data_IF_632098510407
#
_entry.id   IF_632098510407
#
_cell.length_a   1.000
_cell.length_b   1.000
_cell.length_c   1.000
_cell.angle_alpha   90.00
_cell.angle_beta   90.00
_cell.angle_gamma   90.00
#
_symmetry.space_group_name_H-M   'P 1'
#
loop_
_entity.id
_entity.type
_entity.pdbx_description
1 polymer ?
#
# COMPACT_ATOMS: atom_id res chain seq x y z
N UNK A 1 -1.36 15.79 -6.60
CA UNK A 1 -2.17 15.32 -7.74
C UNK A 1 -3.84 15.97 -7.12
N UNK A 2 -4.89 16.50 -7.77
CA UNK A 2 -6.11 16.08 -7.62
C UNK A 2 -6.53 15.37 -7.61
N UNK A 3 -7.55 15.00 -6.68
CA UNK A 3 -7.94 13.72 -5.84
C UNK A 3 -8.89 12.82 -6.94
N UNK A 4 -9.69 13.65 -7.76
CA UNK A 4 -9.94 12.94 -9.16
C UNK A 4 -9.64 12.66 -10.21
N UNK A 5 -7.92 13.23 -10.51
CA UNK A 5 -6.99 12.77 -11.30
C UNK A 5 -6.06 11.56 -11.16
N UNK A 6 -6.14 11.06 -9.81
CA UNK A 6 -5.67 9.93 -9.24
C UNK A 6 -6.11 9.01 -10.23
N UNK A 7 -7.17 8.62 -9.76
CA UNK A 7 -7.53 7.72 -10.84
C UNK A 7 -7.36 7.44 -12.56
N UNK A 8 -7.38 8.17 -12.78
CA UNK A 8 -7.02 7.95 -14.31
C UNK A 8 -5.67 8.02 -14.60
N UNK A 9 -4.54 8.82 -13.60
CA UNK A 9 -3.54 8.67 -13.94
C UNK A 9 -2.59 7.09 -13.10
N UNK A 10 -3.28 6.58 -12.19
CA UNK A 10 -3.02 5.49 -11.84
C UNK A 10 -3.67 4.61 -12.90
N UNK A 11 -4.32 4.46 -13.33
CA UNK A 11 -4.70 3.34 -14.67
C UNK A 11 -3.84 3.20 -15.69
N UNK A 12 -3.44 4.74 -16.19
CA UNK A 12 -2.47 5.06 -17.14
C UNK A 12 -0.93 4.88 -17.07
N UNK A 13 -0.98 4.73 -15.92
CA UNK A 13 0.66 4.47 -14.76
C UNK A 13 0.59 3.13 -15.07
N UNK A 14 -0.43 2.39 -15.09
CA UNK A 14 -0.42 0.31 -14.67
C UNK A 14 -0.26 -0.20 -16.26
N UNK A 15 -1.18 0.92 -17.18
CA UNK A 15 -0.92 0.10 -18.37
C UNK A 15 0.16 0.19 -18.75
N UNK A 16 1.04 1.39 -18.96
CA UNK A 16 2.16 1.40 -19.20
C UNK A 16 3.34 0.66 -18.76
N UNK A 17 3.07 0.67 -17.40
CA UNK A 17 4.28 -0.49 -16.47
C UNK A 17 3.82 -1.62 -16.66
N UNK A 18 2.92 -2.35 -17.03
CA UNK A 18 2.48 -3.69 -17.26
C UNK A 18 2.82 -4.02 -18.38
N UNK A 19 3.02 -3.00 -19.84
CA UNK A 19 4.15 -3.45 -20.74
C UNK A 19 5.63 -3.15 -21.35
N UNK A 20 5.57 -2.62 -20.03
CA UNK A 20 7.24 -2.04 -20.42
C UNK A 20 8.26 -2.92 -19.15
N UNK A 21 7.48 -3.06 -17.66
CA UNK A 21 8.43 -3.69 -16.92
C UNK A 21 7.93 -5.18 -17.29
N UNK A 22 9.47 -6.08 -16.57
CA UNK A 22 10.26 -5.30 -16.46
C UNK A 22 11.54 -5.17 -16.97
N UNK A 23 11.41 -5.50 -18.36
CA UNK A 23 12.41 -5.44 -19.63
C UNK A 23 12.78 -3.88 -20.38
N UNK A 24 11.81 -3.28 -20.62
CA UNK A 24 11.80 -2.08 -21.14
C UNK A 24 11.91 -0.73 -19.78
N UNK A 25 11.67 -1.12 -18.63
CA UNK A 25 11.46 0.32 -17.75
C UNK A 25 11.91 -0.45 -16.30
N UNK A 26 13.55 -1.13 -16.77
CA UNK A 26 13.98 -1.62 -15.57
C UNK A 26 14.04 -1.27 -14.25
N UNK A 27 14.67 0.32 -14.17
CA UNK A 27 14.66 1.31 -12.88
C UNK A 27 13.18 1.35 -12.45
N UNK A 28 11.97 1.08 -12.88
CA UNK A 28 11.51 1.88 -12.40
C UNK A 28 11.06 1.64 -10.58
N UNK A 29 10.88 0.13 -10.71
CA UNK A 29 10.57 -0.86 -9.40
C UNK A 29 11.37 0.12 -7.94
N UNK A 30 12.86 0.08 -8.23
CA UNK A 30 14.07 0.68 -7.54
C UNK A 30 13.50 1.97 -6.93
N UNK A 31 13.12 3.11 -8.57
CA UNK A 31 12.72 4.50 -8.20
C UNK A 31 11.98 4.34 -6.93
N UNK A 32 10.94 3.61 -7.32
CA UNK A 32 9.49 3.82 -6.82
C UNK A 32 9.80 3.12 -4.71
N UNK A 33 10.57 2.08 -5.14
CA UNK A 33 11.00 1.88 -3.34
C UNK A 33 11.98 2.60 -2.56
N UNK A 34 13.24 3.17 -3.15
CA UNK A 34 13.50 4.58 -2.92
C UNK A 34 12.57 5.33 -2.78
N UNK A 35 12.13 6.16 -3.70
CA UNK A 35 10.77 6.80 -2.87
C UNK A 35 9.84 6.57 -1.75
N UNK A 36 9.21 5.59 -2.04
CA UNK A 36 8.47 5.48 -0.96
C UNK A 36 9.33 5.26 0.87
N UNK A 37 10.76 5.06 0.59
CA UNK A 37 11.55 6.42 1.90
C UNK A 37 11.67 7.32 2.12
N UNK A 38 11.10 8.26 1.23
CA UNK A 38 11.58 9.88 0.89
C UNK A 38 10.92 10.52 2.67
N UNK A 39 11.30 11.64 2.87
CA UNK A 39 11.32 12.31 4.11
C UNK A 39 10.21 12.94 3.58
N UNK A 40 9.72 13.10 2.28
CA UNK A 40 8.44 13.85 1.92
C UNK A 40 7.22 13.45 2.05
N UNK A 41 6.03 13.21 2.79
CA UNK A 41 5.35 12.44 2.97
C UNK A 41 4.25 12.59 1.77
N UNK A 42 4.35 13.08 0.69
CA UNK A 42 3.60 13.43 -0.51
C UNK A 42 4.50 12.37 -1.59
N UNK A 43 5.70 12.16 -1.52
CA UNK A 43 6.54 11.70 -2.41
C UNK A 43 6.32 10.14 -1.53
N UNK A 44 6.09 9.86 -0.74
CA UNK A 44 5.96 8.53 -0.55
C UNK A 44 4.65 7.83 -0.59
N UNK A 45 3.22 8.82 -0.41
CA UNK A 45 2.00 8.73 -1.18
C UNK A 45 2.31 8.44 -2.28
N UNK A 46 2.68 9.34 -3.28
CA UNK A 46 2.19 8.56 -4.57
C UNK A 46 3.49 7.19 -5.17
N UNK A 47 4.85 7.17 -4.42
CA UNK A 47 5.16 5.90 -4.95
C UNK A 47 4.77 5.09 -4.28
N UNK A 48 3.82 4.49 -2.74
CA UNK A 48 3.10 3.72 -2.46
C UNK A 48 1.56 3.44 -3.71
N UNK A 49 1.14 4.42 -4.09
CA UNK A 49 0.15 4.72 -4.95
C UNK A 49 0.64 3.87 -6.11
N UNK A 50 1.79 4.34 -7.01
CA UNK A 50 2.23 3.35 -8.06
C UNK A 50 2.55 1.91 -7.50
N UNK A 51 2.84 1.56 -6.40
CA UNK A 51 3.50 0.21 -6.11
C UNK A 51 1.80 -0.67 -6.12
N UNK A 52 1.19 0.18 -5.03
CA UNK A 52 -0.32 -0.52 -5.32
C UNK A 52 -0.72 -0.69 -6.83
N UNK A 53 -0.72 0.01 -7.79
CA UNK A 53 -1.34 -0.12 -9.16
C UNK A 53 -0.38 -1.15 -9.69
N UNK A 54 0.80 -1.65 -9.38
CA UNK A 54 1.69 -2.62 -9.80
C UNK A 54 1.16 -4.07 -9.01
N UNK A 55 0.73 -3.96 -8.01
CA UNK A 55 0.61 -5.27 -6.89
C UNK A 55 -0.61 -5.60 -7.75
N UNK A 56 -1.94 -4.70 -7.51
CA UNK A 56 -3.08 -5.22 -8.68
C UNK A 56 -3.29 -5.67 -9.73
N UNK A 57 -2.10 -5.18 -10.39
CA UNK A 57 -2.13 -5.70 -11.59
C UNK A 57 -1.60 -6.98 -11.71
N UNK A 58 -0.14 -7.32 -11.32
CA UNK A 58 0.72 -8.54 -11.35
C UNK A 58 -0.11 -9.60 -10.39
N UNK A 59 -1.15 -9.33 -9.69
CA UNK A 59 -1.80 -10.49 -8.84
C UNK A 59 -2.32 -10.98 -9.48
N UNK A 60 -3.31 -10.40 -10.77
CA UNK A 60 -3.94 -11.64 -11.10
C UNK A 60 -3.18 -12.64 -12.45
N UNK A 61 -1.91 -12.09 -12.19
CA UNK A 61 -1.18 -12.68 -13.73
C UNK A 61 -0.37 -14.16 -13.17
N UNK A 62 -0.96 -15.37 -13.38
CA UNK A 62 -0.61 -16.58 -12.91
C UNK A 62 0.94 -16.41 -14.15
N UNK A 63 1.09 -16.19 -15.23
CA UNK A 63 2.53 -16.27 -16.04
C UNK A 63 3.83 -15.20 -15.31
N UNK A 64 3.36 -14.20 -14.61
CA UNK A 64 4.62 -13.07 -13.90
C UNK A 64 4.43 -13.40 -12.77
N UNK A 65 3.87 -14.89 -12.49
CA UNK A 65 4.16 -15.09 -10.58
C UNK A 65 5.54 -15.25 -10.13
N UNK A 66 6.54 -15.54 -10.45
CA UNK A 66 7.79 -15.41 -10.00
C UNK A 66 8.44 -14.11 -10.04
N UNK A 67 7.96 -13.17 -11.36
CA UNK A 67 8.42 -11.61 -11.28
C UNK A 67 7.50 -11.03 -9.87
N UNK A 68 6.72 -11.61 -9.52
CA UNK A 68 5.59 -10.99 -8.55
C UNK A 68 6.01 -11.39 -7.50
N UNK A 69 6.31 -12.79 -7.15
CA UNK A 69 7.02 -12.88 -5.77
C UNK A 69 8.57 -11.98 -5.35
N UNK A 70 9.12 -11.55 -6.40
CA UNK A 70 10.69 -11.32 -6.37
C UNK A 70 10.27 -9.57 -6.06
N UNK A 71 9.31 -9.29 -6.73
CA UNK A 71 8.60 -7.87 -6.41
C UNK A 71 8.37 -7.72 -4.28
N UNK A 72 7.31 -8.67 -4.68
CA UNK A 72 6.73 -8.97 -2.59
C UNK A 72 8.02 -9.09 -2.11
N UNK A 73 9.20 -9.90 -2.30
CA UNK A 73 10.37 -10.32 -1.58
C UNK A 73 11.03 -8.66 -1.05
N UNK A 74 11.01 -7.70 -2.30
CA UNK A 74 11.75 -6.34 -2.34
C UNK A 74 11.28 -5.34 -1.44
N UNK A 75 9.53 -5.72 -1.82
CA UNK A 75 8.75 -4.21 -1.10
C UNK A 75 8.82 -4.27 0.37
N UNK A 76 8.59 -5.64 0.63
CA UNK A 76 7.70 -6.14 1.93
C UNK A 76 8.95 -5.37 3.75
N UNK A 77 10.22 -5.43 2.95
CA UNK A 77 10.85 -4.94 4.17
C UNK A 77 11.05 -3.46 4.09
N UNK A 78 11.17 -3.06 2.85
CA UNK A 78 10.89 -1.25 2.66
C UNK A 78 9.44 -1.11 3.48
N UNK A 79 8.40 -1.45 3.02
CA UNK A 79 6.97 -1.03 3.31
C UNK A 79 7.09 -1.05 4.65
N UNK A 80 7.52 -2.24 5.48
CA UNK A 80 7.40 -2.76 7.25
C UNK A 80 8.12 -1.03 7.51
N UNK A 81 9.42 -0.98 7.62
CA UNK A 81 10.07 0.10 7.89
C UNK A 81 9.38 1.54 7.71
N UNK A 82 8.94 1.73 6.70
CA UNK A 82 7.95 3.50 6.57
C UNK A 82 6.60 3.27 7.40
N UNK A 83 6.02 1.72 7.40
CA UNK A 83 4.94 1.54 8.11
C UNK A 83 4.95 1.53 9.36
N UNK A 84 6.24 1.23 10.13
CA UNK A 84 6.43 1.62 11.43
C UNK A 84 7.40 3.19 11.98
N UNK A 85 8.03 3.91 10.93
CA UNK A 85 7.53 5.31 10.54
C UNK A 85 6.90 6.24 10.99
N UNK A 86 5.58 5.67 10.29
CA UNK A 86 4.99 6.56 10.56
C UNK A 86 3.24 6.12 11.02
N UNK A 87 3.84 5.25 12.20
CA UNK A 87 2.64 4.20 12.96
C UNK A 87 2.17 4.86 13.92
N UNK A 88 2.69 6.04 14.25
CA UNK A 88 2.66 6.93 15.37
C UNK A 88 1.70 8.08 15.27
N UNK A 89 1.87 8.45 13.50
CA UNK A 89 1.66 9.79 13.01
C UNK A 89 0.02 9.81 13.12
N UNK A 90 -0.45 10.62 14.04
CA UNK A 90 -2.10 10.64 13.41
C UNK A 90 -2.52 11.62 12.76
N UNK A 91 -2.65 11.73 11.60
CA UNK A 91 -3.48 12.52 10.50
C UNK A 91 -3.42 11.92 8.92
N UNK A 92 -4.49 12.76 8.33
CA UNK A 92 -5.24 12.24 6.84
C UNK A 92 -4.09 11.42 6.23
N UNK A 93 -3.05 12.60 5.70
CA UNK A 93 -1.88 11.74 4.75
C UNK A 93 -1.39 10.58 5.35
N UNK A 94 -0.80 10.83 6.44
CA UNK A 94 -0.36 9.26 6.92
C UNK A 94 -1.15 7.92 7.07
N UNK A 95 -2.28 8.47 7.51
CA UNK A 95 -3.40 7.36 7.23
C UNK A 95 -3.55 7.12 5.86
N UNK A 96 -3.61 7.81 4.86
CA UNK A 96 -3.94 7.42 3.80
C UNK A 96 -3.17 6.75 3.22
N UNK A 97 -1.37 7.17 3.62
CA UNK A 97 0.21 6.03 2.91
C UNK A 97 -0.69 4.89 3.87
N UNK A 98 -1.17 4.99 5.30
CA UNK A 98 -1.10 3.29 5.89
C UNK A 98 -2.19 2.37 5.19
N UNK A 99 -3.39 3.06 4.79
CA UNK A 99 -4.14 2.43 3.92
C UNK A 99 -3.44 1.92 2.48
N UNK A 100 -2.98 2.59 1.95
CA UNK A 100 -2.23 2.34 1.16
C UNK A 100 -1.06 0.94 1.05
N UNK A 101 -0.16 0.60 2.43
CA UNK A 101 0.20 -0.19 2.78
C UNK A 101 -0.17 -1.32 2.96
N UNK A 102 -1.35 -1.47 3.65
CA UNK A 102 -2.33 -2.58 4.28
C UNK A 102 -3.15 -2.87 2.92
N UNK A 103 -3.55 -2.17 1.88
CA UNK A 103 -3.80 -2.34 0.64
C UNK A 103 -2.88 -3.85 -0.67
N UNK A 104 -1.44 -3.34 -0.38
CA UNK A 104 -0.03 -3.73 -0.60
C UNK A 104 0.03 -4.91 -0.05
N UNK A 105 0.01 -5.19 1.29
CA UNK A 105 -0.14 -6.45 2.00
C UNK A 105 -0.94 -7.21 1.61
N UNK A 106 -2.25 -6.78 1.73
CA UNK A 106 -3.23 -7.78 1.32
C UNK A 106 -3.32 -8.44 -0.17
N UNK A 107 -2.76 -7.73 -1.86
CA UNK A 107 -2.01 -8.05 -2.61
C UNK A 107 -1.41 -9.62 -2.53
N UNK A 108 -0.42 -9.03 -1.92
CA UNK A 108 1.14 -10.43 -1.15
C UNK A 108 -0.07 -11.59 -1.29
N UNK A 109 -1.54 -11.29 -0.51
CA UNK A 109 -1.82 -12.91 -0.22
C UNK A 109 -2.86 -13.32 -0.90
N UNK A 110 -2.52 -13.07 -2.35
CA UNK A 110 -3.19 -13.32 -3.96
C UNK A 110 -2.28 -14.44 -4.21
N UNK A 111 -1.40 -14.55 -3.93
CA UNK A 111 -0.38 -16.06 -4.09
C UNK A 111 0.57 -17.07 -3.24
N UNK A 112 -0.58 -17.12 -1.88
CA UNK A 112 -0.60 -17.59 -0.49
C UNK A 112 0.74 -16.81 0.09
N UNK A 113 0.71 -16.71 1.06
CA UNK A 113 1.96 -16.35 2.44
C UNK A 113 3.38 -16.22 1.94
N UNK A 114 3.92 -15.39 1.10
CA UNK A 114 5.16 -15.11 1.03
C UNK A 114 5.97 -15.65 2.05
N UNK A 115 6.84 -15.97 1.72
CA UNK A 115 8.29 -16.77 2.79
C UNK A 115 8.95 -16.13 3.59
N UNK A 116 9.17 -14.62 2.78
CA UNK A 116 9.53 -13.64 3.68
C UNK A 116 8.46 -12.97 5.10
N UNK A 117 7.37 -13.20 4.65
CA UNK A 117 5.99 -13.11 5.55
C UNK A 117 5.94 -14.18 7.11
N UNK A 118 7.01 -15.12 6.78
CA UNK A 118 6.54 -16.38 7.51
C UNK A 118 7.65 -16.38 8.70
N UNK A 119 8.79 -15.53 8.26
CA UNK A 119 9.55 -14.86 9.55
C UNK A 119 8.98 -14.77 10.60
N UNK A 120 8.84 -15.43 11.91
CA UNK A 120 8.26 -14.96 13.27
C UNK A 120 8.75 -13.47 13.84
N UNK A 121 9.56 -13.16 14.00
CA UNK A 121 9.79 -11.48 14.28
C UNK A 121 9.24 -10.27 13.11
N UNK A 122 8.87 -10.92 11.95
CA UNK A 122 8.59 -10.09 10.46
C UNK A 122 7.09 -10.11 10.19
N UNK A 123 6.19 -11.24 10.75
CA UNK A 123 5.04 -11.43 10.81
C UNK A 123 4.29 -10.90 12.22
N UNK A 124 4.89 -10.76 13.19
CA UNK A 124 4.39 -10.07 13.95
C UNK A 124 4.75 -8.76 14.39
N UNK A 125 6.27 -8.22 13.75
CA UNK A 125 5.94 -6.74 13.39
C UNK A 125 5.27 -6.45 12.43
N UNK A 126 4.46 -7.41 11.57
CA UNK A 126 3.36 -6.77 10.61
C UNK A 126 1.86 -6.42 11.26
N UNK A 127 1.78 -7.92 12.03
CA UNK A 127 0.10 -7.97 13.05
C UNK A 127 0.05 -7.01 14.05
N UNK A 128 1.61 -6.04 15.18
CA UNK A 128 1.24 -5.23 15.62
C UNK A 128 0.86 -4.20 15.03
N UNK A 129 1.67 -3.59 13.77
CA UNK A 129 1.34 -2.21 12.94
C UNK A 129 -0.13 -2.42 12.59
N UNK A 130 -0.62 -3.32 11.93
CA UNK A 130 -1.93 -3.62 11.72
C UNK A 130 -3.05 -3.25 12.73
N UNK A 131 -2.61 -4.17 13.95
CA UNK A 131 -3.67 -3.90 14.84
C UNK A 131 -3.49 -2.80 15.55
N UNK A 132 -2.25 -2.08 15.12
CA UNK A 132 -2.14 -0.53 15.52
C UNK A 132 -3.48 0.19 14.90
N UNK A 133 -3.43 0.36 13.93
CA UNK A 133 -4.07 0.75 12.31
C UNK A 133 -5.78 0.12 12.77
N UNK A 134 -5.71 -0.59 13.28
CA UNK A 134 -7.04 -1.31 13.63
C UNK A 134 -7.78 -0.36 14.71
N UNK A 135 -6.88 -0.58 16.25
CA UNK A 135 -7.74 0.23 16.95
C UNK A 135 -7.91 1.78 17.10
N UNK A 136 -7.11 2.16 16.21
CA UNK A 136 -7.34 3.85 16.25
C UNK A 136 -9.15 3.87 15.95
N UNK A 137 -9.36 5.14 16.87
CA UNK A 137 -10.67 5.31 16.88
C UNK A 137 -10.95 6.10 15.24
N UNK A 138 -12.19 6.20 14.45
CA UNK A 138 -11.91 6.59 13.31
C UNK A 138 -13.29 8.04 13.82
N UNK A 139 -12.35 9.34 13.11
CA UNK A 139 -12.98 10.65 13.87
C UNK A 139 -14.17 10.94 12.91
N UNK A 140 -15.47 11.17 13.68
CA UNK A 140 -16.43 11.24 13.31
C UNK A 140 -16.82 12.91 13.75
N UNK A 141 -17.05 13.54 12.27
CA UNK A 141 -17.48 14.75 11.80
C UNK A 141 -18.76 15.24 12.78
N UNK A 142 -19.28 15.69 13.95
CA UNK A 142 -20.40 15.78 14.77
C UNK A 142 -21.60 16.07 13.45
N UNK A 143 -21.33 16.37 12.32
CA UNK A 143 -23.01 16.95 11.55
C UNK A 143 -22.78 16.30 10.33
N UNK A 144 -21.97 15.09 9.86
CA UNK A 144 -22.00 14.19 8.65
C UNK A 144 -23.12 12.89 8.50
N UNK A 145 -23.98 12.70 8.15
CA UNK A 145 -24.22 11.65 7.90
C UNK A 145 -23.81 10.24 8.10
N UNK A 146 -24.29 9.07 8.63
CA UNK A 146 -23.37 8.04 9.11
C UNK A 146 -23.20 7.48 7.77
N UNK A 147 -23.18 7.37 6.94
CA UNK A 147 -23.08 6.82 5.36
C UNK A 147 -22.19 7.79 4.51
N UNK A 148 -22.27 8.96 4.36
CA UNK A 148 -20.78 9.69 4.12
C UNK A 148 -19.65 9.56 4.85
N UNK A 149 -19.76 9.42 5.85
CA UNK A 149 -18.35 8.88 6.97
C UNK A 149 -17.68 7.77 5.72
N UNK A 150 -18.02 6.56 5.97
CA UNK A 150 -17.78 5.47 5.14
C UNK A 150 -16.80 6.18 3.91
N UNK A 151 -17.28 6.40 3.34
CA UNK A 151 -16.73 6.59 1.75
C UNK A 151 -15.71 7.78 1.38
N UNK A 152 -15.63 8.31 2.29
CA UNK A 152 -14.64 9.46 2.23
C UNK A 152 -13.14 9.44 3.56
N UNK A 153 -14.24 9.19 5.05
CA UNK A 153 -13.03 8.72 5.95
C UNK A 153 -11.60 8.13 5.64
N UNK A 154 -10.23 8.43 5.61
CA UNK A 154 -9.43 7.56 5.43
C UNK A 154 -8.87 6.52 6.60
N UNK A 155 -9.27 7.21 7.92
CA UNK A 155 -9.34 6.06 9.04
C UNK A 155 -9.97 5.13 8.92
N UNK A 156 -11.61 5.17 8.70
CA UNK A 156 -12.08 3.96 8.27
C UNK A 156 -12.18 2.94 7.02
N UNK A 157 -11.17 3.44 6.41
CA UNK A 157 -10.57 2.46 5.02
C UNK A 157 -9.39 2.17 5.32
N UNK A 158 -8.43 2.82 6.04
CA UNK A 158 -7.17 2.11 7.00
C UNK A 158 -7.83 1.09 7.55
N UNK A 159 -8.88 1.00 8.54
CA UNK A 159 -9.48 0.29 9.45
C UNK A 159 -10.08 -1.36 8.51
N UNK A 160 -11.05 -1.01 7.22
CA UNK A 160 -11.12 -1.54 6.93
C UNK A 160 -10.92 -2.79 6.32
N UNK A 161 -9.16 -2.23 5.40
CA UNK A 161 -8.25 -2.98 4.81
C UNK A 161 -7.47 -3.81 6.04
N UNK A 162 -7.21 -3.17 7.22
CA UNK A 162 -6.95 -4.13 8.17
C UNK A 162 -7.90 -5.37 8.31
N UNK A 163 -8.87 -5.43 8.62
CA UNK A 163 -10.25 -6.32 8.24
C UNK A 163 -9.84 -7.48 7.32
N UNK A 164 -9.55 -7.17 6.21
CA UNK A 164 -9.49 -8.01 4.87
C UNK A 164 -8.23 -8.68 4.77
N UNK A 165 -7.36 -8.43 5.93
CA UNK A 165 -6.14 -9.01 5.91
C UNK A 165 -6.03 -10.08 6.36
#
# INVERSE_FOLDING_TARGET
VPHQLRPILGITFSTIAYADFPSQWQDLFSVLLQNAQSNDPAVIFISCYCIRQLFKKFELQYKKKELFHNMISQTMPVLLKVFTDISSIDNAQSVEIQALICKIFYSTLSVGIPPYLLQGDVFLSWLQLLMTVYSRDVPVAQNVQESEIYHSNPWWKAQKWCIQI
#
